data_IF_815830198526
#
_entry.id   IF_815830198526
#
_cell.length_a   1.000
_cell.length_b   1.000
_cell.length_c   1.000
_cell.angle_alpha   90.00
_cell.angle_beta   90.00
_cell.angle_gamma   90.00
#
_symmetry.space_group_name_H-M   'P 1'
#
loop_
_entity.id
_entity.type
_entity.pdbx_description
1 polymer ?
#
# COMPACT_ATOMS: atom_id res chain seq x y z
N UNK A 1 1.50 10.80 42.14
CA UNK A 1 1.20 11.37 40.92
C UNK A 1 1.88 10.34 40.00
N UNK A 2 1.22 9.71 38.99
CA UNK A 2 1.75 8.77 38.28
C UNK A 2 1.30 9.48 37.23
N UNK A 3 2.17 9.41 35.80
CA UNK A 3 2.07 10.15 34.71
C UNK A 3 1.29 9.10 33.69
N UNK A 4 0.62 9.82 33.20
CA UNK A 4 -0.03 8.78 32.22
C UNK A 4 0.35 7.92 31.20
N UNK A 5 0.47 6.91 31.27
CA UNK A 5 0.87 5.99 29.89
C UNK A 5 0.46 6.53 28.88
N UNK A 6 1.07 7.38 28.01
CA UNK A 6 1.15 7.18 26.95
C UNK A 6 1.84 6.66 26.18
N UNK A 7 1.31 5.59 25.75
CA UNK A 7 1.09 4.20 24.56
C UNK A 7 1.67 5.15 23.78
N UNK A 8 2.99 5.02 23.30
CA UNK A 8 3.72 4.99 22.05
C UNK A 8 2.78 4.32 20.67
N UNK A 9 2.04 4.84 19.87
CA UNK A 9 1.50 4.17 18.87
C UNK A 9 2.46 3.77 17.69
N UNK A 10 3.30 4.39 17.81
CA UNK A 10 4.74 3.78 16.91
C UNK A 10 5.26 1.91 17.33
N UNK A 11 5.90 2.67 17.98
CA UNK A 11 6.10 1.11 19.09
C UNK A 11 4.99 0.24 19.44
N UNK A 12 4.06 0.69 19.47
CA UNK A 12 2.70 -0.12 20.10
C UNK A 12 2.57 -1.22 18.53
N UNK A 13 2.24 -0.39 17.41
CA UNK A 13 1.81 -0.87 16.14
C UNK A 13 3.36 -1.92 15.36
N UNK A 14 4.54 -1.73 15.91
CA UNK A 14 6.02 -2.05 15.56
C UNK A 14 6.05 -3.94 16.29
N UNK A 15 5.40 -3.54 17.56
CA UNK A 15 5.11 -4.71 18.24
C UNK A 15 3.76 -5.70 17.48
N UNK A 16 2.70 -5.09 17.62
CA UNK A 16 1.66 -5.42 16.69
C UNK A 16 2.20 -6.62 15.16
N UNK A 17 2.98 -5.72 14.56
CA UNK A 17 3.38 -5.96 13.35
C UNK A 17 4.29 -7.32 13.31
N UNK A 18 5.31 -7.16 14.53
CA UNK A 18 6.36 -7.96 14.57
C UNK A 18 5.46 -9.14 15.56
N UNK A 19 4.50 -9.11 16.04
CA UNK A 19 3.37 -10.42 16.45
C UNK A 19 2.52 -10.62 15.08
N UNK A 20 2.28 -9.94 14.05
CA UNK A 20 1.65 -10.39 13.20
C UNK A 20 1.52 -11.33 12.29
N UNK A 21 0.76 -12.18 11.96
CA UNK A 21 1.14 -13.30 10.71
C UNK A 21 1.72 -12.67 9.87
N UNK A 22 2.86 -13.57 9.25
CA UNK A 22 3.23 -13.08 7.70
C UNK A 22 2.51 -13.14 6.85
N UNK A 23 0.99 -13.23 7.01
CA UNK A 23 -0.30 -13.29 5.73
C UNK A 23 -0.76 -11.69 6.21
N UNK A 24 -0.58 -10.75 7.54
CA UNK A 24 -1.27 -9.95 7.33
C UNK A 24 0.18 -8.72 6.64
N UNK A 25 1.48 -9.00 6.87
CA UNK A 25 2.44 -8.26 6.64
C UNK A 25 2.72 -8.52 5.06
N UNK A 26 2.33 -9.66 4.39
CA UNK A 26 2.06 -9.44 3.05
C UNK A 26 0.97 -8.99 2.34
N UNK A 27 -0.43 -9.02 3.12
CA UNK A 27 -0.99 -8.14 2.62
C UNK A 27 -1.36 -6.59 2.59
N UNK A 28 -0.27 -6.00 3.92
CA UNK A 28 0.31 -4.87 3.98
C UNK A 28 0.92 -4.37 2.54
N UNK A 29 2.19 -5.29 2.67
CA UNK A 29 2.95 -4.94 1.42
C UNK A 29 1.92 -5.10 0.10
N UNK A 30 1.16 -5.74 -0.17
CA UNK A 30 0.43 -5.83 -1.35
C UNK A 30 -0.11 -4.61 -1.10
N UNK A 31 -0.86 -4.16 -0.62
CA UNK A 31 -1.83 -3.17 -0.63
C UNK A 31 -0.66 -1.68 -0.80
N UNK A 32 0.59 -1.20 -0.02
CA UNK A 32 1.27 -0.30 -0.55
C UNK A 32 1.67 -0.33 -1.87
N UNK A 33 2.32 -1.74 -2.38
CA UNK A 33 2.86 -2.06 -3.51
C UNK A 33 2.00 -0.99 -4.91
N UNK A 34 0.45 -2.08 -4.39
CA UNK A 34 -0.99 -1.46 -5.56
C UNK A 34 -0.85 -0.09 -5.85
N UNK A 35 -1.04 0.55 -4.13
CA UNK A 35 -1.06 1.74 -4.32
C UNK A 35 -0.01 2.64 -5.17
N UNK A 36 0.90 2.44 -4.64
CA UNK A 36 2.33 2.94 -5.39
C UNK A 36 2.04 2.77 -6.81
N UNK A 37 1.95 1.80 -7.57
CA UNK A 37 1.99 1.63 -8.83
C UNK A 37 0.23 2.10 -9.20
N UNK A 38 -0.43 1.72 -9.07
CA UNK A 38 -1.71 2.75 -9.28
C UNK A 38 -1.52 4.27 -9.47
N UNK A 39 -0.50 5.19 -8.13
CA UNK A 39 -0.34 6.67 -8.60
C UNK A 39 0.56 6.99 -9.26
N UNK A 40 1.27 6.20 -10.02
CA UNK A 40 2.07 6.26 -11.00
C UNK A 40 1.44 5.59 -12.12
N UNK A 41 0.30 5.03 -12.55
CA UNK A 41 -0.26 4.85 -13.43
C UNK A 41 -1.59 6.23 -14.04
N UNK A 42 -2.00 6.27 -12.68
CA UNK A 42 -2.22 8.11 -12.40
C UNK A 42 -1.56 8.87 -13.46
N UNK A 43 -0.62 9.22 -13.13
CA UNK A 43 0.09 10.34 -13.59
C UNK A 43 0.63 9.85 -14.84
N UNK A 44 1.21 8.86 -14.90
CA UNK A 44 1.37 8.27 -16.76
C UNK A 44 0.01 8.57 -17.63
N UNK A 45 -1.13 8.70 -17.32
CA UNK A 45 -2.63 8.82 -17.59
C UNK A 45 -2.99 10.31 -17.72
N UNK A 46 -2.34 10.82 -16.93
CA UNK A 46 -2.66 12.09 -16.64
C UNK A 46 -4.11 12.85 -15.97
N UNK A 47 -4.65 11.28 -15.29
CA UNK A 47 -6.21 11.58 -14.48
C UNK A 47 -6.47 9.56 -14.02
N UNK A 48 -6.60 10.23 -12.27
CA UNK A 48 -7.11 9.32 -11.58
C UNK A 48 -8.22 8.25 -12.47
N UNK A 49 -8.33 7.06 -12.01
CA UNK A 49 -8.77 6.05 -11.59
C UNK A 49 -10.08 6.44 -12.26
N UNK A 50 -10.74 5.77 -13.41
CA UNK A 50 -12.42 6.26 -14.11
C UNK A 50 -12.58 7.46 -14.02
N UNK A 51 -11.53 8.39 -13.93
CA UNK A 51 -11.90 10.31 -13.67
C UNK A 51 -11.82 10.68 -15.46
N UNK A 52 -12.77 11.80 -15.74
CA UNK A 52 -12.60 12.24 -17.10
C UNK A 52 -11.83 13.53 -16.96
N UNK A 53 -10.62 13.36 -17.55
CA UNK A 53 -9.77 14.69 -17.83
C UNK A 53 -9.84 15.34 -19.14
N UNK A 54 -9.49 16.43 -20.21
CA UNK A 54 -10.09 16.84 -21.05
C UNK A 54 -8.07 16.34 -21.68
N UNK A 55 -7.24 16.22 -20.59
CA UNK A 55 -5.91 16.24 -21.24
C UNK A 55 -5.47 15.15 -21.31
N UNK A 56 -5.91 13.73 -21.01
CA UNK A 56 -5.83 11.99 -21.14
C UNK A 56 -5.60 11.87 -22.21
N UNK A 57 -4.39 10.82 -22.58
CA UNK A 57 -4.16 10.31 -23.88
C UNK A 57 -4.44 8.74 -23.77
N UNK A 58 -4.81 8.13 -22.28
CA UNK A 58 -4.38 6.82 -22.28
C UNK A 58 -5.70 6.25 -21.34
N UNK A 59 -5.56 5.27 -21.13
CA UNK A 59 -6.74 4.69 -20.20
C UNK A 59 -6.40 3.41 -19.72
N UNK A 60 -6.45 3.21 -18.45
CA UNK A 60 -5.83 2.05 -17.77
C UNK A 60 -6.38 0.88 -18.17
N UNK A 61 -5.81 -0.37 -18.44
CA UNK A 61 -6.23 -1.29 -19.09
C UNK A 61 -6.02 -2.91 -18.12
N UNK A 62 -7.03 -2.35 -16.92
CA UNK A 62 -6.67 -3.32 -15.94
C UNK A 62 -4.98 -3.89 -15.06
N UNK A 63 -5.39 -4.73 -14.22
CA UNK A 63 -4.32 -5.64 -13.87
C UNK A 63 -3.92 -6.67 -14.45
N UNK A 64 -2.80 -6.96 -14.20
CA UNK A 64 -2.01 -8.44 -14.57
C UNK A 64 -1.69 -9.02 -13.52
N UNK A 65 -1.30 -10.34 -13.03
CA UNK A 65 -0.83 -11.15 -12.26
C UNK A 65 0.82 -10.95 -11.98
N UNK A 66 1.36 -10.65 -11.19
CA UNK A 66 2.91 -10.84 -10.73
C UNK A 66 3.12 -11.29 -9.63
N UNK A 67 4.07 -12.14 -9.90
CA UNK A 67 4.75 -12.67 -8.27
C UNK A 67 6.05 -11.60 -8.38
N UNK A 68 6.09 -11.59 -6.83
CA UNK A 68 7.04 -10.94 -5.94
C UNK A 68 7.76 -11.79 -4.83
N UNK A 69 9.21 -11.94 -5.21
CA UNK A 69 9.62 -12.40 -4.09
C UNK A 69 10.22 -11.57 -3.36
N UNK A 70 9.75 -11.25 -2.35
CA UNK A 70 9.97 -10.26 -1.09
C UNK A 70 10.74 -10.64 0.34
N UNK A 71 11.08 -9.93 1.74
CA UNK A 71 11.27 -10.45 2.73
C UNK A 71 9.82 -11.18 3.33
N UNK A 72 8.53 -10.42 3.07
CA UNK A 72 7.57 -11.20 3.98
C UNK A 72 7.40 -12.06 3.01
N UNK A 73 7.88 -13.10 1.96
CA UNK A 73 7.77 -14.26 1.39
C UNK A 73 7.12 -13.68 -0.46
N UNK A 74 7.01 -15.22 -0.98
CA UNK A 74 6.11 -14.88 -1.88
C UNK A 74 5.35 -15.14 -2.39
#
# INVERSE_FOLDING_TARGET
MTAPHIVDPAGLLGEALAEASPDLMRSLLQTVINALLSADADAVVGAEYGRQTPSRVAQRNGYRHRDLDTRVGT
#
